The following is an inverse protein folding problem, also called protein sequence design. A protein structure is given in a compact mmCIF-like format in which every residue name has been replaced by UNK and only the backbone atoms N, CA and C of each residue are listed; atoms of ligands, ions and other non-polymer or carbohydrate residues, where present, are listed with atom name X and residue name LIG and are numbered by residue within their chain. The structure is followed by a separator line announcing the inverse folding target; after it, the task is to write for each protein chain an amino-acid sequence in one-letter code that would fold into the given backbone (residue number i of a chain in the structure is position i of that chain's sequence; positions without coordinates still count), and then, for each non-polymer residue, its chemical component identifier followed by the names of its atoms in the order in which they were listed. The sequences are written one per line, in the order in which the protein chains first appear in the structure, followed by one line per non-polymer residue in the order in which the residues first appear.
data_IF_403823754987
#
_entry.id   IF_403823754987
#
_cell.length_a   1.000
_cell.length_b   1.000
_cell.length_c   1.000
_cell.angle_alpha   90.00
_cell.angle_beta   90.00
_cell.angle_gamma   90.00
#
_symmetry.space_group_name_H-M   'P 1'
#
loop_
_entity.id
_entity.type
_entity.pdbx_description
1 polymer ?
#
# COMPACT_ATOMS: atom_id res chain seq x y z
N UNK A 1 -10.37 12.34 30.07
CA UNK A 1 -9.77 12.98 28.83
C UNK A 1 -9.37 12.11 28.01
N UNK A 2 -10.07 12.83 27.09
CA UNK A 2 -10.35 12.05 25.63
C UNK A 2 -9.43 11.94 24.86
N UNK A 3 -8.17 11.03 24.88
CA UNK A 3 -7.37 11.39 23.42
C UNK A 3 -8.13 11.06 22.56
N UNK A 4 -8.20 11.66 21.57
CA UNK A 4 -8.29 11.72 20.33
C UNK A 4 -7.32 11.12 19.54
N UNK A 5 -7.45 10.36 19.57
CA UNK A 5 -6.36 9.42 18.34
C UNK A 5 -7.01 10.20 17.15
N UNK A 6 -5.81 10.89 16.61
CA UNK A 6 -5.84 11.01 15.00
C UNK A 6 -6.04 10.18 14.41
N UNK A 7 -7.29 9.82 13.53
CA UNK A 7 -7.57 8.75 12.60
C UNK A 7 -6.56 9.13 11.59
N UNK A 8 -5.63 8.67 11.10
CA UNK A 8 -4.69 8.93 9.86
C UNK A 8 -5.52 8.47 8.73
N UNK A 9 -6.40 9.80 8.27
CA UNK A 9 -7.59 9.20 7.38
C UNK A 9 -6.76 10.01 6.03
N UNK A 10 -6.03 8.77 5.17
CA UNK A 10 -4.94 9.26 4.40
C UNK A 10 -4.23 8.22 3.40
N UNK A 11 -5.12 7.48 3.20
CA UNK A 11 -5.41 7.38 1.44
C UNK A 11 -6.48 8.12 0.44
N UNK A 12 -6.64 9.02 0.32
CA UNK A 12 -7.48 9.06 -1.04
C UNK A 12 -6.86 9.54 -2.17
N UNK A 13 -6.44 8.55 -2.35
CA UNK A 13 -6.26 8.71 -4.08
C UNK A 13 -7.28 8.52 -5.08
N UNK A 14 -8.52 8.72 -4.63
CA UNK A 14 -9.77 9.25 -5.81
C UNK A 14 -8.94 9.37 -7.28
N UNK A 15 -8.21 8.23 -7.78
CA UNK A 15 -8.02 8.74 -9.05
C UNK A 15 -7.42 7.22 -10.21
N UNK A 16 -8.14 7.00 -10.81
CA UNK A 16 -7.40 5.77 -11.72
C UNK A 16 -6.20 6.09 -12.27
N UNK A 17 -5.03 5.86 -11.64
CA UNK A 17 -3.82 5.43 -12.27
C UNK A 17 -3.97 4.30 -13.26
N UNK A 18 -3.05 5.40 -14.73
CA UNK A 18 -2.35 4.66 -15.58
C UNK A 18 -1.05 4.04 -15.32
N UNK A 19 -1.36 2.80 -16.07
CA UNK A 19 0.50 2.41 -15.84
C UNK A 19 0.59 1.48 -17.12
N UNK A 20 2.26 1.95 -17.66
CA UNK A 20 1.87 1.54 -18.55
C UNK A 20 3.53 -0.20 -18.50
N UNK A 21 3.02 -1.11 -19.26
CA UNK A 21 3.84 -2.64 -18.65
C UNK A 21 4.13 -2.78 -19.86
N UNK A 22 5.61 -3.30 -20.31
CA UNK A 22 5.76 -4.29 -21.76
C UNK A 22 5.65 -5.64 -21.32
N UNK A 23 5.50 -5.74 -21.98
CA UNK A 23 4.92 -7.35 -21.97
C UNK A 23 5.42 -8.22 -23.69
N UNK A 24 5.91 -9.35 -23.36
CA UNK A 24 6.35 -10.33 -24.94
C UNK A 24 5.21 -10.16 -25.29
N UNK A 25 5.33 -10.16 -27.07
CA UNK A 25 4.39 -9.65 -27.58
C UNK A 25 3.70 -11.05 -27.65
N UNK A 26 4.20 -12.40 -27.43
CA UNK A 26 3.37 -13.72 -27.78
C UNK A 26 2.64 -14.10 -26.66
N UNK A 27 2.69 -13.49 -25.45
CA UNK A 27 2.50 -13.53 -24.48
C UNK A 27 1.13 -12.57 -24.56
N UNK A 28 1.26 -11.45 -25.56
CA UNK A 28 0.42 -10.77 -25.44
C UNK A 28 -1.32 -11.12 -26.31
N UNK A 29 -0.53 -12.09 -27.41
CA UNK A 29 -1.41 -12.44 -28.14
C UNK A 29 -2.07 -13.79 -27.56
N UNK A 30 -1.51 -14.60 -26.81
CA UNK A 30 -2.17 -15.44 -26.31
C UNK A 30 -3.42 -15.25 -25.09
N UNK A 31 -3.19 -13.65 -24.56
CA UNK A 31 -3.85 -13.53 -23.93
C UNK A 31 -5.34 -12.76 -24.11
N UNK A 32 -4.90 -12.14 -25.32
CA UNK A 32 -5.96 -11.31 -26.09
C UNK A 32 -6.89 -12.55 -26.43
N UNK A 33 -6.22 -13.46 -27.23
CA UNK A 33 -7.27 -14.64 -27.61
C UNK A 33 -8.13 -15.17 -25.76
N UNK A 34 -7.80 -15.51 -24.90
CA UNK A 34 -8.33 -15.71 -23.95
C UNK A 34 -9.46 -14.48 -23.40
N UNK A 35 -8.90 -13.28 -23.47
CA UNK A 35 -9.93 -12.62 -23.56
C UNK A 35 -11.40 -11.84 -24.21
N UNK A 36 -10.84 -12.55 -25.39
CA UNK A 36 -11.62 -13.06 -26.59
C UNK A 36 -12.81 -13.53 -26.02
N UNK A 37 -12.12 -15.01 -25.66
CA UNK A 37 -12.77 -15.87 -25.57
C UNK A 37 -13.84 -16.10 -23.92
N UNK A 38 -13.56 -15.00 -23.33
CA UNK A 38 -14.09 -15.10 -21.89
C UNK A 38 -14.97 -13.51 -21.80
N UNK A 39 -15.05 -12.91 -23.15
CA UNK A 39 -15.97 -11.51 -23.71
C UNK A 39 -15.52 -10.84 -22.46
N UNK A 40 -14.03 -10.11 -22.51
CA UNK A 40 -13.31 -9.82 -21.76
C UNK A 40 -12.23 -9.09 -22.02
N UNK A 41 -11.71 -7.77 -21.55
CA UNK A 41 -10.06 -7.34 -22.26
C UNK A 41 -8.93 -7.30 -21.45
N UNK A 42 -7.59 -7.89 -22.25
CA UNK A 42 -6.24 -7.59 -21.21
C UNK A 42 -6.18 -6.75 -20.10
N UNK A 43 -6.76 -5.56 -20.31
CA UNK A 43 -6.93 -4.65 -19.31
C UNK A 43 -7.79 -4.89 -17.94
N UNK A 44 -8.86 -5.77 -18.12
CA UNK A 44 -9.94 -5.91 -17.60
C UNK A 44 -9.40 -7.20 -16.75
N UNK A 45 -8.37 -8.16 -17.71
CA UNK A 45 -7.70 -9.48 -17.11
C UNK A 45 -6.96 -9.05 -16.04
N UNK A 46 -6.37 -8.17 -16.32
CA UNK A 46 -4.99 -7.38 -15.17
C UNK A 46 -5.27 -6.84 -14.35
N UNK A 47 -6.10 -5.80 -14.40
CA UNK A 47 -7.30 -5.80 -13.21
C UNK A 47 -7.85 -6.51 -12.42
N UNK A 48 -8.86 -7.66 -12.90
CA UNK A 48 -8.95 -8.91 -12.09
C UNK A 48 -7.82 -9.14 -10.90
N UNK A 49 -7.00 -9.73 -11.95
CA UNK A 49 -5.79 -10.39 -11.73
C UNK A 49 -5.24 -9.32 -10.28
N UNK A 50 -4.56 -8.12 -9.93
CA UNK A 50 -4.25 -7.08 -9.30
C UNK A 50 -5.21 -6.89 -8.11
N UNK A 51 -6.84 -6.98 -8.32
CA UNK A 51 -7.17 -7.29 -7.33
C UNK A 51 -7.49 -7.88 -6.38
N UNK A 52 -7.28 -9.48 -6.78
CA UNK A 52 -7.00 -10.47 -5.87
C UNK A 52 -6.21 -10.88 -5.78
N UNK A 53 -4.95 -9.82 -6.08
CA UNK A 53 -3.58 -10.59 -5.25
C UNK A 53 -3.61 -9.54 -4.12
N UNK A 54 -4.47 -8.27 -4.18
CA UNK A 54 -4.51 -7.38 -3.10
C UNK A 54 -5.14 -7.53 -1.53
N UNK A 55 -6.69 -8.62 -2.41
CA UNK A 55 -7.39 -9.24 -1.50
C UNK A 55 -6.25 -10.41 -0.73
N UNK A 56 -5.96 -11.29 -1.13
CA UNK A 56 -5.31 -12.33 -0.85
C UNK A 56 -4.14 -11.84 -0.20
N UNK A 57 -3.56 -10.66 -0.13
CA UNK A 57 -2.64 -10.17 0.61
C UNK A 57 -3.25 -9.23 2.12
N UNK A 58 -4.23 -8.62 1.71
CA UNK A 58 -4.84 -8.52 2.93
C UNK A 58 -5.49 -9.57 3.87
N UNK A 59 -6.31 -10.69 3.22
CA UNK A 59 -6.87 -11.62 3.82
C UNK A 59 -5.57 -12.89 4.52
N UNK A 60 -4.25 -12.48 3.63
CA UNK A 60 -2.98 -13.31 4.75
C UNK A 60 -2.90 -12.63 5.91
N UNK A 61 -3.57 -11.66 6.17
CA UNK A 61 -2.94 -11.09 7.62
C UNK A 61 -1.57 -10.78 8.33
N UNK A 62 -0.70 -10.39 7.28
CA UNK A 62 0.77 -10.09 6.97
C UNK A 62 1.02 -8.46 7.29
N UNK A 63 0.12 -7.62 6.42
CA UNK A 63 -0.54 -6.47 7.23
C UNK A 63 -0.81 -6.04 8.69
N UNK A 64 -1.69 -7.10 9.26
CA UNK A 64 -2.13 -7.42 10.65
C UNK A 64 -1.24 -7.63 11.64
N UNK A 65 -0.23 -8.95 11.34
CA UNK A 65 0.81 -9.13 12.02
C UNK A 65 2.37 -8.23 12.03
N UNK A 66 1.86 -7.32 11.24
CA UNK A 66 3.16 -6.69 11.01
C UNK A 66 3.06 -4.87 11.78
N UNK A 67 1.72 -4.66 11.55
CA UNK A 67 0.88 -3.65 12.82
C UNK A 67 1.00 -4.27 14.47
N UNK A 68 0.67 -5.52 14.24
CA UNK A 68 0.53 -6.32 15.63
C UNK A 68 1.54 -5.99 16.56
N UNK A 69 3.05 -6.43 15.65
CA UNK A 69 4.54 -6.66 15.53
C UNK A 69 5.26 -4.95 15.63
N UNK A 70 4.65 -4.25 15.31
CA UNK A 70 4.68 -2.60 15.76
C UNK A 70 4.23 -1.84 16.70
N UNK A 71 3.08 -2.32 17.14
CA UNK A 71 2.45 -2.14 18.46
C UNK A 71 2.93 -2.72 20.02
N UNK A 72 3.09 -4.12 19.59
CA UNK A 72 4.31 -4.59 20.32
C UNK A 72 5.80 -4.24 20.69
N UNK A 73 6.35 -3.60 19.40
CA UNK A 73 7.46 -2.99 19.45
C UNK A 73 6.99 -1.90 20.21
N UNK A 74 6.30 -0.91 20.23
CA UNK A 74 6.18 0.54 21.04
C UNK A 74 5.58 -0.07 22.13
N UNK A 75 4.59 -0.97 22.32
CA UNK A 75 4.87 -1.50 24.07
C UNK A 75 6.09 -2.07 24.95
N UNK A 76 6.83 -2.16 23.92
CA UNK A 76 8.47 -2.72 24.78
C UNK A 76 9.25 -1.86 24.35
N UNK A 77 9.43 -0.81 23.85
CA UNK A 77 10.28 0.05 23.70
C UNK A 77 9.63 1.79 24.21
N UNK A 78 8.98 1.79 25.63
CA UNK A 78 9.16 2.88 25.99
C UNK A 78 9.97 3.87 26.36
N UNK A 79 10.42 5.17 25.34
CA UNK A 79 11.67 5.89 25.29
C UNK A 79 10.78 7.09 26.26
N UNK A 80 11.45 7.08 27.15
CA UNK A 80 11.88 8.48 28.24
C UNK A 80 12.37 9.49 26.84
N UNK A 81 10.92 10.31 25.62
CA UNK A 81 11.60 11.19 25.09
C UNK A 81 12.49 12.50 26.24
N UNK A 82 13.60 12.61 26.22
CA UNK A 82 14.12 13.72 27.53
C UNK A 82 12.90 14.98 26.55
N UNK A 83 13.36 16.14 27.72
CA UNK A 83 12.93 17.59 26.74
C UNK A 83 12.92 18.01 25.70
N UNK A 84 12.37 18.00 24.60
CA UNK A 84 12.80 18.53 23.67
C UNK A 84 13.79 20.13 23.61
N UNK A 85 15.03 19.26 22.80
CA UNK A 85 16.15 20.77 23.27
C UNK A 85 16.40 21.37 21.28
N UNK A 86 15.51 20.82 20.41
CA UNK A 86 15.32 21.18 19.35
C UNK A 86 14.57 22.51 18.71
N UNK A 87 15.00 23.95 18.68
CA UNK A 87 13.87 24.41 18.37
C UNK A 87 13.98 24.00 16.71
N UNK A 88 12.06 24.45 16.13
CA UNK A 88 11.62 24.34 14.58
C UNK A 88 12.93 25.02 13.41
N UNK A 89 13.51 25.58 14.25
CA UNK A 89 14.58 26.77 12.93
C UNK A 89 16.04 25.28 12.94
N UNK A 90 16.10 24.50 13.94
CA UNK A 90 17.15 23.76 13.89
C UNK A 90 16.98 22.38 13.46
N UNK A 91 15.82 22.09 12.13
CA UNK A 91 15.36 21.11 11.20
C UNK A 91 16.23 21.00 9.59
N UNK A 92 16.52 21.98 9.31
CA UNK A 92 16.86 22.34 8.01
C UNK A 92 18.61 22.25 7.79
N UNK A 93 19.16 21.06 8.15
CA UNK A 93 20.33 20.64 7.40
C UNK A 93 19.63 19.44 6.25
N UNK A 94 19.99 20.05 5.47
CA UNK A 94 19.52 18.99 4.30
C UNK A 94 20.82 18.98 3.43
N UNK A 95 22.11 18.19 3.88
CA UNK A 95 23.22 17.57 3.39
C UNK A 95 22.71 16.58 2.08
#
# INVERSE_FOLDING_TARGET
MKCTLAQVTGFPYYGYMNITLSLDDDLVKRVRKIAVERDTTLTGLVRDHLEKLAVEDAASGRGRREREALERSFEKFQFRVGKRTWKREDLHVRS
#
